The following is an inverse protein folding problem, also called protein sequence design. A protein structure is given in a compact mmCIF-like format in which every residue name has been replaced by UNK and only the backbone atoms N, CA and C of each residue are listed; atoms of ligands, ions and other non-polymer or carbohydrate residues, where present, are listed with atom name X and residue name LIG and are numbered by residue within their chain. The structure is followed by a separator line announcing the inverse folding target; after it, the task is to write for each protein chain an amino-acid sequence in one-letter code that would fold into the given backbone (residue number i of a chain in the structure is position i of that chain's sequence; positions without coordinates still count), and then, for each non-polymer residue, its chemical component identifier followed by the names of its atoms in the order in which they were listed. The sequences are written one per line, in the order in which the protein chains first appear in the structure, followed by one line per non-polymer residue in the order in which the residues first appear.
data_IF_744841522693
#
_entry.id   IF_744841522693
#
_cell.length_a   1.000
_cell.length_b   1.000
_cell.length_c   1.000
_cell.angle_alpha   90.00
_cell.angle_beta   90.00
_cell.angle_gamma   90.00
#
_symmetry.space_group_name_H-M   'P 1'
#
loop_
_entity.id
_entity.type
_entity.pdbx_description
1 polymer ?
#
# COMPACT_ATOMS: atom_id res chain seq x y z
N UNK A 1 16.26 10.10 3.98
CA UNK A 1 16.39 9.83 5.66
C UNK A 1 14.36 9.01 5.56
N UNK A 2 14.78 8.20 5.98
CA UNK A 2 13.42 7.22 6.43
C UNK A 2 12.61 7.82 7.54
N UNK A 3 11.47 8.42 7.22
CA UNK A 3 10.85 8.93 8.28
C UNK A 3 10.26 8.04 9.70
N UNK A 4 10.36 8.65 10.55
CA UNK A 4 9.89 8.42 11.93
C UNK A 4 8.82 7.52 12.12
N UNK A 5 8.84 6.07 12.91
CA UNK A 5 7.81 4.97 13.03
C UNK A 5 6.50 6.10 13.40
N UNK A 6 5.53 6.47 12.79
CA UNK A 6 4.16 7.22 12.97
C UNK A 6 3.95 8.40 12.54
N UNK A 7 4.99 8.84 11.82
CA UNK A 7 5.18 10.44 10.90
C UNK A 7 4.20 10.12 9.97
N UNK A 8 3.45 11.22 9.56
CA UNK A 8 2.07 11.01 8.65
C UNK A 8 2.87 12.17 7.18
N UNK A 9 2.42 12.27 6.23
CA UNK A 9 2.79 12.98 5.01
C UNK A 9 1.24 12.80 4.38
N UNK A 10 1.09 13.81 4.00
CA UNK A 10 0.24 14.67 3.19
C UNK A 10 0.05 14.90 1.41
N UNK A 11 -0.33 14.43 0.39
CA UNK A 11 -0.50 15.00 -0.74
C UNK A 11 -2.38 15.54 -1.21
N UNK A 12 -2.34 15.79 -2.17
CA UNK A 12 -3.92 15.96 -2.48
C UNK A 12 -3.91 15.60 -4.17
N UNK A 13 -4.62 14.76 -3.70
CA UNK A 13 -5.50 14.48 -5.59
C UNK A 13 -6.31 15.78 -5.77
N UNK A 14 -6.46 16.45 -7.00
CA UNK A 14 -6.49 17.44 -7.84
C UNK A 14 -8.14 17.60 -7.98
N UNK A 15 -8.05 16.05 -8.38
CA UNK A 15 -9.17 15.48 -9.11
C UNK A 15 -9.39 13.91 -8.92
N UNK A 16 -10.77 14.06 -9.17
CA UNK A 16 -11.35 12.15 -8.92
C UNK A 16 -10.80 11.27 -9.78
N UNK A 17 -9.39 11.19 -10.35
CA UNK A 17 -9.20 10.47 -11.14
C UNK A 17 -8.82 9.13 -11.09
N UNK A 18 -9.43 8.38 -9.97
CA UNK A 18 -9.24 6.95 -9.35
C UNK A 18 -7.85 6.92 -8.39
N UNK A 19 -8.19 5.64 -8.14
CA UNK A 19 -6.86 5.16 -7.30
C UNK A 19 -5.93 5.18 -7.93
N UNK A 20 -5.52 4.93 -9.08
CA UNK A 20 -4.02 4.84 -9.95
C UNK A 20 -3.40 6.44 -10.18
N UNK A 21 -4.26 7.47 -9.82
CA UNK A 21 -4.10 8.87 -10.02
C UNK A 21 -3.73 9.21 -8.35
N UNK A 22 -4.26 8.49 -7.78
CA UNK A 22 -4.42 8.96 -6.04
C UNK A 22 -2.75 8.52 -5.64
N UNK A 23 -2.28 6.88 -6.46
CA UNK A 23 -1.08 6.24 -5.64
C UNK A 23 0.21 7.41 -6.22
N UNK A 24 -0.25 7.67 -7.77
CA UNK A 24 0.53 8.59 -8.62
C UNK A 24 1.14 10.31 -7.99
N UNK A 25 0.06 10.61 -7.51
CA UNK A 25 0.36 11.56 -6.89
C UNK A 25 1.20 11.86 -5.26
N UNK A 26 1.28 10.61 -4.83
CA UNK A 26 1.86 10.32 -3.70
C UNK A 26 3.13 9.39 -4.38
N UNK A 27 3.55 10.02 -5.64
CA UNK A 27 4.93 9.56 -5.78
C UNK A 27 6.59 10.10 -5.42
N UNK A 28 6.08 11.45 -5.27
CA UNK A 28 7.25 12.21 -4.82
C UNK A 28 7.86 11.98 -3.23
N UNK A 29 6.72 11.96 -2.26
CA UNK A 29 7.07 11.36 -1.44
C UNK A 29 7.51 9.68 -1.08
N UNK A 30 7.04 9.11 -1.83
CA UNK A 30 7.20 7.66 -1.54
C UNK A 30 9.05 7.76 -2.32
N UNK A 31 9.02 8.07 -3.44
CA UNK A 31 10.54 8.51 -3.97
C UNK A 31 10.74 6.51 -5.15
N UNK A 32 11.55 6.25 -4.78
CA UNK A 32 12.06 4.90 -5.87
C UNK A 32 12.19 3.50 -5.02
N UNK A 33 11.10 3.50 -3.48
CA UNK A 33 11.15 2.30 -2.69
C UNK A 33 10.10 1.60 -2.87
N UNK A 34 9.34 -0.19 -2.48
CA UNK A 34 8.94 -0.30 -2.51
C UNK A 34 7.90 0.50 -1.34
N UNK A 35 6.49 0.10 -1.36
CA UNK A 35 5.70 0.61 -0.88
C UNK A 35 4.19 0.16 -0.77
N UNK A 36 3.21 -0.34 0.32
CA UNK A 36 2.38 -0.98 0.25
C UNK A 36 1.10 0.09 0.13
N UNK A 37 0.10 0.33 -0.65
CA UNK A 37 -1.60 0.67 -0.72
C UNK A 37 -2.45 -0.39 0.44
N UNK A 38 -2.89 0.58 0.80
CA UNK A 38 -4.19 0.05 1.83
C UNK A 38 -5.15 1.04 1.81
N UNK A 39 -6.49 0.56 1.52
CA UNK A 39 -8.14 0.92 0.99
C UNK A 39 -8.13 1.18 2.41
N UNK A 40 -8.55 2.15 2.92
CA UNK A 40 -9.54 2.48 4.27
C UNK A 40 -10.51 2.46 4.58
N UNK A 41 -11.53 1.14 3.20
CA UNK A 41 -12.81 1.22 3.41
C UNK A 41 -12.51 -0.79 3.84
N UNK A 42 -11.49 -1.15 3.43
CA UNK A 42 -11.33 -2.17 3.39
C UNK A 42 -11.22 -2.86 4.94
N UNK A 43 -11.67 -3.71 5.32
CA UNK A 43 -11.25 -4.02 7.20
C UNK A 43 -10.90 -5.76 7.05
N UNK A 44 -9.54 -6.18 6.69
CA UNK A 44 -8.99 -7.60 6.70
C UNK A 44 -9.06 -8.04 7.92
N UNK A 45 -9.53 -9.26 8.72
CA UNK A 45 -9.70 -9.65 9.27
C UNK A 45 -8.51 -11.28 9.47
N UNK A 46 -7.24 -11.16 9.64
CA UNK A 46 -6.72 -12.50 9.35
C UNK A 46 -5.36 -12.41 10.69
N UNK A 47 -4.83 -13.96 10.70
CA UNK A 47 -3.83 -13.98 11.66
C UNK A 47 -3.23 -14.74 11.21
N UNK A 48 -2.01 -14.63 10.20
CA UNK A 48 -1.01 -13.23 10.68
C UNK A 48 -2.02 -12.47 9.97
N UNK A 49 -2.02 -11.27 10.20
CA UNK A 49 -2.03 -10.15 9.34
C UNK A 49 -2.22 -10.37 7.82
N UNK A 50 -3.36 -9.58 7.20
CA UNK A 50 -2.95 -9.11 5.83
C UNK A 50 -1.59 -8.90 5.52
N UNK A 51 -1.53 -7.71 5.55
CA UNK A 51 -0.37 -6.91 5.31
C UNK A 51 0.43 -7.96 5.41
N UNK A 52 1.37 -8.32 6.52
CA UNK A 52 2.30 -8.96 6.85
C UNK A 52 2.37 -9.91 5.66
N UNK A 53 1.41 -11.15 5.72
CA UNK A 53 1.65 -12.36 4.61
C UNK A 53 2.23 -11.67 3.53
N UNK A 54 1.02 -10.51 2.72
CA UNK A 54 1.83 -9.56 1.86
C UNK A 54 3.43 -9.68 1.59
N UNK A 55 4.05 -8.53 2.94
CA UNK A 55 5.19 -8.43 2.99
C UNK A 55 6.52 -9.75 2.94
N UNK A 56 5.84 -10.49 3.24
CA UNK A 56 6.11 -12.11 3.68
C UNK A 56 6.41 -12.45 2.25
N UNK A 57 5.47 -12.79 1.60
CA UNK A 57 5.60 -12.83 -0.05
C UNK A 57 6.56 -11.56 -1.00
N UNK A 58 6.41 -10.71 -0.96
CA UNK A 58 7.59 -9.55 -0.93
C UNK A 58 8.99 -9.86 -0.94
N UNK A 59 8.77 -10.18 0.49
CA UNK A 59 10.51 -10.94 0.51
C UNK A 59 10.85 -11.94 0.19
N UNK A 60 9.97 -12.85 -0.14
CA UNK A 60 10.37 -14.08 -1.05
C UNK A 60 10.62 -13.85 -2.79
N UNK A 61 9.66 -13.69 -3.16
CA UNK A 61 9.44 -13.52 -4.95
C UNK A 61 9.99 -11.75 -5.03
N UNK A 62 10.21 -10.85 -4.52
CA UNK A 62 9.78 -9.16 -4.89
C UNK A 62 8.38 -9.03 -6.00
N UNK A 63 8.78 -8.43 -6.98
CA UNK A 63 7.79 -8.20 -7.76
C UNK A 63 6.09 -7.26 -7.07
N UNK A 64 5.52 -7.12 -8.02
CA UNK A 64 4.15 -6.29 -7.62
C UNK A 64 3.19 -7.61 -6.56
N UNK A 65 2.86 -7.60 -5.26
CA UNK A 65 1.82 -8.36 -4.78
C UNK A 65 0.48 -8.17 -4.34
N UNK A 66 -0.41 -8.17 -5.36
CA UNK A 66 -1.83 -7.88 -5.11
C UNK A 66 -2.87 -9.40 -3.99
N UNK A 67 -3.31 -8.83 -2.98
CA UNK A 67 -4.11 -9.58 -2.31
C UNK A 67 -5.28 -9.79 -2.93
N UNK A 68 -5.51 -11.38 -2.40
CA UNK A 68 -6.98 -11.65 -3.18
C UNK A 68 -7.66 -12.45 -1.94
N UNK A 69 -9.17 -12.42 -2.11
CA UNK A 69 -9.92 -13.15 -1.38
C UNK A 69 -10.33 -13.96 -2.26
N UNK A 70 -10.63 -15.56 -1.59
CA UNK A 70 -11.62 -16.28 -2.67
C UNK A 70 -13.11 -15.98 -2.56
N UNK A 71 -13.61 -15.86 -3.64
CA UNK A 71 -14.97 -16.30 -3.52
C UNK A 71 -15.59 -17.51 -3.98
N UNK A 72 -16.60 -17.64 -3.43
CA UNK A 72 -17.51 -18.93 -3.84
C UNK A 72 -18.02 -18.61 -5.36
#
# INVERSE_FOLDING_TARGET
EVPEAGSMSFVRQQAPLGLGHAVWCARELIGREPFAVLLPDVIVRAKPGCLAQMVDVYNREGGNVIAVEQVP
#
